data_IF_802152735827
#
_entry.id   IF_802152735827
#
_cell.length_a   1.000
_cell.length_b   1.000
_cell.length_c   1.000
_cell.angle_alpha   90.00
_cell.angle_beta   90.00
_cell.angle_gamma   90.00
#
_symmetry.space_group_name_H-M   'P 1'
#
loop_
_entity.id
_entity.type
_entity.pdbx_description
1 polymer ?
#
# COMPACT_ATOMS: atom_id res chain seq x y z
N UNK A 1 13.00 -33.12 -0.94
CA UNK A 1 11.88 -33.38 -1.98
C UNK A 1 10.74 -32.80 -0.45
N UNK A 2 11.19 -32.74 0.75
CA UNK A 2 9.94 -32.43 1.86
C UNK A 2 9.44 -30.82 1.00
N UNK A 3 10.24 -30.35 1.29
CA UNK A 3 10.24 -28.60 1.23
C UNK A 3 9.45 -27.56 0.09
N UNK A 4 9.55 -28.61 -0.77
CA UNK A 4 8.55 -28.21 -2.17
C UNK A 4 7.14 -28.91 -1.74
N UNK A 5 6.93 -29.47 -1.26
CA UNK A 5 5.78 -30.32 -0.78
C UNK A 5 4.89 -29.02 0.49
N UNK A 6 6.07 -29.34 0.89
CA UNK A 6 5.39 -28.19 2.65
C UNK A 6 5.04 -26.43 1.68
N UNK A 7 5.46 -26.26 0.62
CA UNK A 7 5.61 -25.21 0.37
C UNK A 7 4.10 -25.17 -0.73
N UNK A 8 3.98 -25.65 -1.14
CA UNK A 8 2.64 -25.97 -2.56
C UNK A 8 1.44 -26.41 -0.96
N UNK A 9 1.76 -26.90 -0.16
CA UNK A 9 0.92 -26.82 0.56
C UNK A 9 0.27 -25.26 1.49
N UNK A 10 1.53 -24.70 2.26
CA UNK A 10 1.25 -23.41 2.38
C UNK A 10 0.38 -22.49 1.31
N UNK A 11 0.68 -22.68 0.14
CA UNK A 11 -0.45 -21.90 -0.81
C UNK A 11 -1.36 -22.34 -1.24
N UNK A 12 -1.94 -23.81 -0.98
CA UNK A 12 -2.78 -24.04 -1.12
C UNK A 12 -4.07 -23.85 0.48
N UNK A 13 -3.83 -24.09 1.28
CA UNK A 13 -4.17 -23.31 2.55
C UNK A 13 -4.65 -22.13 2.60
N UNK A 14 -3.97 -21.17 2.21
CA UNK A 14 -4.00 -19.50 2.03
C UNK A 14 -4.98 -19.74 0.92
N UNK A 15 -4.88 -20.28 -0.16
CA UNK A 15 -6.05 -19.97 -0.99
C UNK A 15 -7.21 -20.63 -0.98
N UNK A 16 -7.23 -21.62 0.16
CA UNK A 16 -8.68 -22.13 0.71
C UNK A 16 -9.54 -20.86 1.61
N UNK A 17 -8.65 -20.50 2.51
CA UNK A 17 -8.62 -19.66 3.55
C UNK A 17 -9.74 -18.11 2.63
N UNK A 18 -9.03 -17.69 1.02
CA UNK A 18 -9.42 -16.55 0.77
C UNK A 18 -11.14 -16.58 -0.01
N UNK A 19 -10.86 -18.21 -0.52
CA UNK A 19 -12.02 -18.58 -1.53
C UNK A 19 -13.44 -18.62 -0.23
N UNK A 20 -12.82 -19.46 1.07
CA UNK A 20 -14.01 -19.12 2.09
C UNK A 20 -14.22 -17.89 2.71
N UNK A 21 -13.30 -16.93 2.32
CA UNK A 21 -13.66 -15.38 3.38
C UNK A 21 -14.86 -14.77 2.10
N UNK A 22 -14.36 -15.24 0.53
CA UNK A 22 -15.20 -14.06 0.01
C UNK A 22 -16.60 -14.52 -0.22
N UNK A 23 -16.50 -16.26 -0.61
CA UNK A 23 -17.89 -17.00 0.04
C UNK A 23 -18.96 -16.29 1.30
N UNK A 24 -18.08 -15.95 2.03
CA UNK A 24 -18.58 -15.65 3.32
C UNK A 24 -19.09 -14.26 3.55
N UNK A 25 -18.23 -13.51 3.00
CA UNK A 25 -18.27 -11.86 2.60
C UNK A 25 -19.66 -11.65 1.46
N UNK A 26 -19.92 -12.26 0.22
CA UNK A 26 -20.68 -12.25 -0.47
C UNK A 26 -21.61 -12.82 0.12
N UNK A 27 -22.70 -13.87 0.82
CA UNK A 27 -23.26 -14.24 1.48
C UNK A 27 -23.72 -12.48 2.50
N UNK A 28 -22.97 -12.13 3.40
CA UNK A 28 -23.31 -11.04 4.27
C UNK A 28 -23.85 -9.56 3.26
N UNK A 29 -22.82 -9.58 2.65
CA UNK A 29 -23.72 -8.22 1.20
C UNK A 29 -25.19 -8.86 1.15
N UNK A 30 -25.47 -9.77 0.99
CA UNK A 30 -26.48 -9.87 0.11
C UNK A 30 -27.77 -9.61 1.52
N UNK A 31 -27.71 -10.49 2.47
CA UNK A 31 -28.34 -10.64 4.02
C UNK A 31 -28.36 -9.31 4.82
N UNK A 32 -27.40 -8.55 5.00
CA UNK A 32 -27.26 -7.84 6.04
C UNK A 32 -28.10 -6.69 5.58
N UNK A 33 -27.76 -5.60 4.37
CA UNK A 33 -28.70 -4.70 3.98
C UNK A 33 -30.41 -5.43 4.16
N UNK A 34 -30.72 -6.06 3.88
CA UNK A 34 -32.72 -6.34 4.14
C UNK A 34 -32.80 -6.67 5.83
N UNK A 35 -31.73 -7.01 6.65
CA UNK A 35 -32.12 -6.98 7.72
C UNK A 35 -32.12 -5.84 8.76
N UNK A 36 -30.94 -4.65 7.82
CA UNK A 36 -31.06 -3.29 8.43
C UNK A 36 -32.19 -2.19 7.50
N UNK A 37 -33.26 -3.03 7.17
CA UNK A 37 -34.13 -2.18 6.07
C UNK A 37 -33.52 -1.42 5.33
N UNK A 38 -32.26 -1.21 4.76
CA UNK A 38 -31.70 -0.42 3.26
C UNK A 38 -32.30 -1.04 2.12
N UNK A 39 -32.84 -0.38 1.05
CA UNK A 39 -33.03 -1.47 0.13
C UNK A 39 -31.96 -0.92 -0.89
N UNK A 40 -30.59 -1.63 -0.93
CA UNK A 40 -29.46 -1.29 -2.13
C UNK A 40 -29.54 -2.19 -3.46
N UNK A 41 -29.57 -1.14 -4.35
CA UNK A 41 -29.92 -1.80 -5.89
C UNK A 41 -29.49 -3.11 -5.86
N UNK A 42 -30.01 -3.94 -7.12
CA UNK A 42 -28.83 -4.79 -7.40
C UNK A 42 -27.71 -4.39 -7.76
N UNK A 43 -27.58 -3.51 -8.65
CA UNK A 43 -26.04 -3.58 -9.26
C UNK A 43 -25.16 -2.63 -8.33
N UNK A 44 -25.13 -1.87 -7.04
CA UNK A 44 -24.74 -1.69 -5.90
C UNK A 44 -24.59 -3.09 -5.08
N UNK A 45 -24.70 -3.84 -5.02
CA UNK A 45 -24.68 -4.96 -4.17
C UNK A 45 -23.37 -6.01 -4.99
N UNK A 46 -23.87 -6.19 -6.20
CA UNK A 46 -22.55 -6.43 -7.18
C UNK A 46 -21.75 -5.99 -7.05
N UNK A 47 -21.52 -4.47 -7.72
CA UNK A 47 -20.36 -3.97 -7.26
C UNK A 47 -19.26 -3.81 -6.20
N UNK A 48 -20.00 -4.22 -4.67
CA UNK A 48 -19.75 -4.18 -3.63
C UNK A 48 -19.33 -5.94 -3.36
N UNK A 49 -19.38 -6.54 -4.02
CA UNK A 49 -18.95 -8.28 -4.20
C UNK A 49 -18.01 -7.38 -5.14
N UNK A 50 -17.85 -7.39 -6.04
CA UNK A 50 -16.45 -6.91 -7.24
C UNK A 50 -15.27 -6.36 -6.04
N UNK A 51 -15.68 -5.52 -5.36
CA UNK A 51 -14.68 -4.12 -4.17
C UNK A 51 -13.92 -5.14 -3.10
N UNK A 52 -14.91 -6.56 -2.79
CA UNK A 52 -14.31 -7.00 -1.64
C UNK A 52 -13.69 -8.06 -2.51
N UNK A 53 -13.78 -8.91 -3.89
CA UNK A 53 -12.89 -9.77 -4.37
C UNK A 53 -11.80 -9.51 -4.71
N UNK A 54 -11.37 -7.86 -5.32
CA UNK A 54 -10.88 -7.43 -5.24
C UNK A 54 -9.24 -7.36 -3.69
N UNK A 55 -9.92 -6.88 -3.03
CA UNK A 55 -9.27 -6.77 -1.81
C UNK A 55 -9.02 -7.94 -1.28
N UNK A 56 -9.67 -9.01 -1.41
CA UNK A 56 -9.00 -10.73 -0.64
C UNK A 56 -8.40 -11.27 -1.93
N UNK A 57 -8.20 -10.80 -3.37
CA UNK A 57 -7.21 -11.14 -3.84
C UNK A 57 -6.15 -10.47 -3.99
N UNK A 58 -6.24 -9.09 -3.64
CA UNK A 58 -4.82 -8.24 -3.47
C UNK A 58 -4.10 -8.68 -2.43
N UNK A 59 -4.62 -9.18 -1.51
CA UNK A 59 -4.08 -9.80 0.27
C UNK A 59 -3.00 -11.08 -0.03
N UNK A 60 -3.71 -11.54 -1.17
CA UNK A 60 -2.55 -13.29 -1.25
C UNK A 60 -1.66 -12.86 -2.41
N UNK A 61 -1.33 -11.58 -3.20
CA UNK A 61 -0.63 -11.18 -4.06
C UNK A 61 0.44 -12.41 -5.28
N UNK A 62 -1.10 -13.74 -5.15
CA UNK A 62 -0.57 -14.64 -6.41
C UNK A 62 -0.81 -13.97 -7.49
N UNK A 63 -0.70 -13.02 -7.96
CA UNK A 63 -1.39 -12.03 -9.26
C UNK A 63 -0.96 -11.02 -9.36
N UNK A 64 0.06 -10.04 -10.34
CA UNK A 64 0.80 -9.21 -10.57
C UNK A 64 -1.07 -7.70 -10.46
N UNK A 65 -0.79 -7.21 -8.97
CA UNK A 65 -1.97 -6.02 -8.74
C UNK A 65 -2.47 -5.11 -9.98
N UNK A 66 -1.18 -5.31 -11.00
CA UNK A 66 -2.23 -4.14 -12.28
C UNK A 66 -3.34 -5.06 -12.79
N UNK A 67 -2.75 -6.43 -12.69
CA UNK A 67 -3.84 -7.15 -13.59
C UNK A 67 -5.33 -7.20 -13.05
N UNK A 68 -5.11 -7.37 -11.66
CA UNK A 68 -6.55 -7.83 -10.44
C UNK A 68 -7.08 -6.46 -10.50
N UNK A 69 -6.68 -5.43 -10.80
CA UNK A 69 -7.53 -3.90 -10.64
C UNK A 69 -7.88 -3.64 -12.16
N UNK A 70 -7.25 -4.34 -13.11
CA UNK A 70 -7.82 -3.88 -14.03
C UNK A 70 -8.84 -4.67 -15.11
N UNK A 71 -8.59 -5.94 -14.24
CA UNK A 71 -9.72 -7.15 -14.47
C UNK A 71 -11.06 -6.97 -13.82
N UNK A 72 -10.96 -6.31 -12.47
CA UNK A 72 -12.04 -5.84 -12.14
C UNK A 72 -12.35 -4.53 -11.80
N UNK A 73 -11.69 -3.73 -12.85
CA UNK A 73 -12.34 -2.49 -13.50
C UNK A 73 -13.21 -2.60 -14.39
N UNK A 74 -12.84 -3.68 -15.82
CA UNK A 74 -13.53 -3.96 -16.53
C UNK A 74 -14.73 -4.52 -16.44
N UNK A 75 -14.79 -5.44 -15.05
CA UNK A 75 -15.81 -5.99 -14.59
C UNK A 75 -16.55 -4.91 -14.17
N UNK A 76 -16.58 -3.92 -13.41
CA UNK A 76 -17.33 -2.97 -12.53
C UNK A 76 -18.18 -2.32 -13.92
N UNK A 77 -16.98 -1.98 -14.89
CA UNK A 77 -17.94 -0.85 -15.78
C UNK A 77 -18.94 -1.91 -16.42
N UNK A 78 -18.66 -3.09 -16.60
CA UNK A 78 -19.24 -4.05 -17.59
C UNK A 78 -20.92 -4.36 -16.86
N UNK A 79 -20.65 -4.36 -15.59
CA UNK A 79 -22.17 -4.14 -14.28
C UNK A 79 -22.49 -3.09 -14.87
N UNK A 80 -22.20 -2.06 -14.61
CA UNK A 80 -22.40 -0.44 -14.37
C UNK A 80 -23.14 -0.01 -15.96
N UNK A 81 -22.75 -0.72 -16.81
CA UNK A 81 -23.23 -0.40 -18.59
C UNK A 81 -24.72 -1.28 -18.24
N UNK A 82 -24.68 -2.83 -18.29
CA UNK A 82 -25.58 -3.83 -17.83
C UNK A 82 -26.73 -3.61 -17.46
N UNK A 83 -26.38 -3.01 -16.15
CA UNK A 83 -27.65 -2.40 -15.07
C UNK A 83 -28.42 -1.24 -15.51
N UNK A 84 -27.43 -0.45 -16.23
CA UNK A 84 -28.08 0.93 -16.83
C UNK A 84 -27.64 2.08 -15.80
N UNK A 85 -26.72 1.92 -14.60
CA UNK A 85 -26.00 2.63 -14.25
C UNK A 85 -25.42 3.69 -15.03
N UNK A 86 -24.37 3.13 -15.98
CA UNK A 86 -24.23 3.98 -17.29
C UNK A 86 -24.60 4.20 -18.13
N UNK A 87 -25.02 5.31 -18.70
CA UNK A 87 -24.98 5.18 -20.55
C UNK A 87 -23.97 4.49 -21.23
N UNK A 88 -24.47 3.54 -21.86
CA UNK A 88 -23.09 2.83 -22.69
C UNK A 88 -22.52 3.78 -23.13
N UNK A 89 -23.00 4.73 -24.12
CA UNK A 89 -22.54 5.70 -24.84
C UNK A 89 -21.37 6.72 -24.40
N UNK A 90 -22.02 6.97 -23.24
CA UNK A 90 -21.12 8.09 -22.16
C UNK A 90 -20.24 7.16 -20.86
N UNK A 91 -19.78 5.67 -21.54
CA UNK A 91 -19.37 5.22 -20.13
C UNK A 91 -17.69 5.24 -20.13
N UNK A 92 -17.34 5.66 -21.08
CA UNK A 92 -15.90 5.50 -22.16
C UNK A 92 -15.37 6.82 -21.93
N UNK A 93 -16.35 8.37 -21.94
CA UNK A 93 -15.95 9.45 -21.53
C UNK A 93 -15.96 9.66 -19.95
N UNK A 94 -17.41 9.83 -19.37
CA UNK A 94 -17.13 9.37 -17.79
C UNK A 94 -15.76 8.86 -16.79
N UNK A 95 -15.68 7.07 -17.87
CA UNK A 95 -14.19 7.19 -16.84
C UNK A 95 -13.02 7.67 -17.34
N UNK A 96 -13.05 8.01 -18.40
CA UNK A 96 -11.61 9.29 -18.81
C UNK A 96 -11.76 10.70 -17.65
N UNK A 97 -13.01 11.05 -17.83
CA UNK A 97 -13.41 12.49 -16.75
C UNK A 97 -13.69 11.89 -15.52
N UNK A 98 -13.34 10.79 -14.69
CA UNK A 98 -13.01 10.41 -13.52
C UNK A 98 -11.63 10.44 -13.21
N UNK A 99 -10.67 10.37 -13.72
CA UNK A 99 -9.53 10.71 -13.60
C UNK A 99 -8.86 11.70 -13.82
N UNK A 100 -8.36 11.62 -12.51
CA UNK A 100 -7.89 12.95 -11.60
C UNK A 100 -6.13 12.77 -12.15
N UNK A 101 -5.89 13.75 -13.16
CA UNK A 101 -4.69 14.03 -13.96
C UNK A 101 -4.03 14.54 -12.86
N UNK A 102 -4.40 15.41 -12.34
CA UNK A 102 -3.72 16.58 -11.20
C UNK A 102 -3.00 15.82 -10.29
N UNK A 103 -3.68 14.48 -9.38
CA UNK A 103 -3.30 13.52 -8.79
C UNK A 103 -2.39 12.82 -9.14
N UNK A 104 -2.34 12.33 -10.90
CA UNK A 104 -1.01 11.46 -11.74
C UNK A 104 0.11 12.12 -11.18
N UNK A 105 -0.08 13.57 -11.82
CA UNK A 105 0.88 14.37 -12.09
C UNK A 105 1.97 14.73 -10.93
N UNK A 106 0.96 14.96 -10.03
CA UNK A 106 1.77 15.24 -8.54
C UNK A 106 2.32 13.69 -8.38
N UNK A 107 2.05 12.41 -8.13
CA UNK A 107 2.52 11.42 -8.18
C UNK A 107 3.80 10.80 -8.65
N UNK A 108 3.62 11.60 -9.85
CA UNK A 108 5.02 11.21 -10.67
C UNK A 108 5.96 12.17 -10.18
N UNK A 109 5.60 13.32 -10.23
CA UNK A 109 6.27 14.39 -9.81
C UNK A 109 7.26 14.03 -8.79
N UNK A 110 6.56 13.22 -7.55
CA UNK A 110 6.77 12.93 -6.52
C UNK A 110 8.05 11.90 -6.36
N UNK A 111 6.95 11.38 -6.88
CA UNK A 111 8.63 9.90 -7.84
C UNK A 111 9.67 10.22 -8.42
N UNK A 112 9.64 11.20 -8.97
CA UNK A 112 10.85 12.13 -9.66
C UNK A 112 11.75 12.34 -9.14
N UNK A 113 11.27 13.01 -8.06
CA UNK A 113 12.21 13.90 -7.07
C UNK A 113 13.00 13.20 -6.09
N UNK A 114 11.76 12.12 -5.53
CA UNK A 114 12.37 10.99 -4.91
C UNK A 114 13.33 9.92 -5.33
N UNK A 115 13.85 9.81 -6.27
CA UNK A 115 14.31 8.66 -7.21
C UNK A 115 15.88 9.60 -7.24
N UNK A 116 15.30 10.90 -7.91
CA UNK A 116 17.14 11.65 -8.14
C UNK A 116 17.37 12.27 -6.73
N UNK A 117 16.91 12.23 -5.44
CA UNK A 117 17.50 12.72 -3.81
C UNK A 117 18.22 11.37 -3.82
N UNK A 118 17.58 10.06 -3.92
CA UNK A 118 17.96 8.86 -3.44
C UNK A 118 19.14 8.61 -4.00
N UNK A 119 19.35 8.64 -5.56
CA UNK A 119 20.52 8.34 -5.89
C UNK A 119 21.59 9.46 -5.56
N UNK A 120 21.57 10.61 -5.15
CA UNK A 120 22.51 11.43 -4.19
C UNK A 120 23.58 11.01 -3.38
N UNK A 121 22.87 9.68 -2.51
CA UNK A 121 23.12 9.71 -1.31
C UNK A 121 23.09 10.46 -0.36
N UNK A 122 22.66 11.71 -0.75
CA UNK A 122 21.82 12.39 0.93
C UNK A 122 21.80 11.65 2.02
N UNK A 123 20.56 10.59 2.12
CA UNK A 123 20.21 9.96 3.00
C UNK A 123 21.51 9.32 4.05
N UNK A 124 22.39 8.64 3.22
CA UNK A 124 23.43 7.99 3.77
C UNK A 124 24.31 9.01 4.80
N UNK A 125 24.69 9.98 3.68
CA UNK A 125 25.27 11.19 4.41
C UNK A 125 24.58 11.74 5.55
N UNK A 126 23.12 11.93 5.73
CA UNK A 126 22.50 12.18 7.22
C UNK A 126 22.81 11.36 7.75
N UNK A 127 22.14 9.88 7.83
CA UNK A 127 22.72 9.00 8.71
C UNK A 127 23.77 8.74 9.14
N UNK A 128 24.90 8.98 8.31
CA UNK A 128 26.38 8.90 9.25
C UNK A 128 26.15 10.09 9.92
N UNK A 129 25.86 11.34 9.80
CA UNK A 129 25.83 12.46 10.12
C UNK A 129 25.29 11.86 11.87
N UNK A 130 23.76 11.67 11.65
CA UNK A 130 23.69 11.46 13.16
C UNK A 130 23.77 10.31 13.84
N UNK A 131 24.55 9.11 13.21
CA UNK A 131 25.41 8.03 13.78
C UNK A 131 26.34 8.98 14.65
N UNK A 132 27.02 10.34 13.61
CA UNK A 132 28.25 10.82 14.97
C UNK A 132 27.94 11.40 16.16
N UNK A 133 26.68 12.55 16.10
CA UNK A 133 25.97 13.01 16.52
C UNK A 133 25.06 12.39 17.99
N UNK A 134 25.20 11.43 17.56
CA UNK A 134 24.88 10.36 18.70
C UNK A 134 25.48 10.27 19.86
N UNK A 135 26.82 10.15 19.51
CA UNK A 135 28.20 9.70 20.30
C UNK A 135 27.95 8.68 20.99
N UNK A 136 27.54 7.45 19.83
CA UNK A 136 27.23 6.54 20.47
C UNK A 136 26.27 6.25 21.27
N UNK A 137 25.23 6.76 22.01
CA UNK A 137 24.20 7.05 22.39
C UNK A 137 22.73 6.59 21.62
N UNK A 138 22.60 5.24 21.77
CA UNK A 138 21.66 4.41 21.18
C UNK A 138 20.08 5.39 21.33
N UNK A 139 19.32 5.32 21.96
CA UNK A 139 18.03 6.27 22.31
C UNK A 139 18.43 7.48 21.56
N UNK A 140 19.41 8.43 21.67
CA UNK A 140 19.56 9.41 20.80
C UNK A 140 19.48 9.02 19.42
N UNK A 141 20.41 8.07 18.84
CA UNK A 141 20.06 7.64 17.35
C UNK A 141 18.71 7.43 17.06
N UNK A 142 18.05 6.55 17.86
CA UNK A 142 16.81 5.67 17.69
C UNK A 142 15.56 7.04 17.41
N UNK A 143 15.36 8.04 18.19
CA UNK A 143 14.84 9.28 18.08
C UNK A 143 15.23 10.38 17.11
N UNK A 144 17.02 10.32 16.57
CA UNK A 144 16.76 11.25 15.67
C UNK A 144 16.98 10.64 14.20
N UNK A 145 17.11 9.06 13.90
CA UNK A 145 16.53 8.46 12.45
C UNK A 145 15.00 8.39 12.36
N UNK A 146 14.28 8.32 13.58
CA UNK A 146 12.88 8.34 13.82
C UNK A 146 12.17 9.34 13.70
N UNK A 147 12.89 10.62 14.17
CA UNK A 147 11.83 12.14 13.75
C UNK A 147 12.82 12.29 11.98
N UNK A 148 13.53 12.25 11.97
CA UNK A 148 14.31 12.07 10.37
C UNK A 148 13.02 11.33 9.35
N UNK A 149 13.00 10.18 9.63
CA UNK A 149 11.82 9.54 8.77
C UNK A 149 10.72 9.93 8.82
N UNK A 150 9.71 9.94 10.10
CA UNK A 150 8.52 10.36 10.28
C UNK A 150 8.72 12.08 9.17
N UNK A 151 9.41 13.40 9.36
CA UNK A 151 9.64 14.42 8.53
C UNK A 151 10.08 14.19 6.99
N UNK A 152 10.80 13.21 6.65
CA UNK A 152 11.17 12.79 5.81
C UNK A 152 9.98 12.41 4.57
N UNK A 153 9.07 11.45 5.30
CA UNK A 153 8.24 11.07 5.06
C UNK A 153 6.50 11.83 4.69
N UNK A 154 6.79 13.29 5.63
CA UNK A 154 5.76 14.34 5.30
C UNK A 154 6.11 14.70 3.75
N UNK A 155 7.35 14.37 3.01
CA UNK A 155 7.30 15.14 1.95
C UNK A 155 7.76 13.84 0.54
N UNK A 156 8.05 12.59 0.99
CA UNK A 156 8.10 10.94 0.47
C UNK A 156 7.12 10.46 0.89
N UNK A 157 6.80 9.42 -0.49
CA UNK A 157 5.65 8.06 0.35
C UNK A 157 6.52 7.46 1.34
N UNK A 158 5.85 6.59 2.20
CA UNK A 158 6.24 5.83 3.28
C UNK A 158 7.19 4.98 2.87
N UNK A 159 6.75 3.97 1.70
CA UNK A 159 7.45 2.40 1.14
C UNK A 159 9.10 3.32 0.76
N UNK A 160 8.78 4.27 0.14
CA UNK A 160 10.45 4.59 -0.63
C UNK A 160 11.38 5.34 0.89
N UNK A 161 10.25 6.07 1.66
CA UNK A 161 11.19 6.78 2.82
C UNK A 161 12.24 5.32 3.39
N UNK A 162 11.24 4.49 3.96
CA UNK A 162 11.90 2.96 4.51
C UNK A 162 12.75 2.58 3.42
N UNK A 163 12.44 2.08 2.03
CA UNK A 163 13.78 1.38 1.48
C UNK A 163 14.85 2.64 1.18
N UNK A 164 15.00 3.44 1.31
CA UNK A 164 16.01 4.43 1.40
C UNK A 164 16.46 4.51 2.81
N UNK A 165 16.25 4.43 4.32
CA UNK A 165 16.18 4.35 5.37
C UNK A 165 16.99 3.25 5.93
N UNK A 166 16.43 2.22 5.18
CA UNK A 166 17.11 0.71 5.75
C UNK A 166 18.90 0.67 5.57
N UNK A 167 18.86 0.95 4.17
CA UNK A 167 20.21 0.81 4.08
C UNK A 167 21.48 1.41 4.37
N UNK A 168 20.71 2.72 4.87
CA UNK A 168 21.38 3.71 5.53
C UNK A 168 21.56 3.23 7.08
N UNK A 169 20.58 2.51 7.85
CA UNK A 169 20.55 1.78 9.22
C UNK A 169 20.98 0.79 9.11
N UNK A 170 21.10 -0.48 8.43
CA UNK A 170 21.99 -1.25 8.43
C UNK A 170 23.12 -1.33 8.27
N UNK A 171 23.88 0.10 7.33
CA UNK A 171 25.04 0.35 7.19
C UNK A 171 25.80 0.81 8.51
N UNK A 172 24.87 1.67 9.26
CA UNK A 172 25.30 2.10 10.61
C UNK A 172 25.29 0.77 11.57
N UNK A 173 24.38 0.47 11.46
CA UNK A 173 24.03 -1.11 12.65
C UNK A 173 25.15 -2.21 12.51
N UNK A 174 26.04 -2.13 11.15
CA UNK A 174 27.06 -3.09 11.06
C UNK A 174 28.33 -2.82 11.83
N UNK A 175 28.36 -1.40 11.89
CA UNK A 175 29.79 -0.81 12.46
C UNK A 175 30.00 -0.94 14.04
N UNK A 176 28.29 -1.33 14.45
CA UNK A 176 28.28 -1.13 16.38
C UNK A 176 27.93 -2.99 16.07
N UNK A 177 27.57 -3.58 15.72
CA UNK A 177 27.95 -5.29 15.42
C UNK A 177 26.19 -5.81 16.23
N UNK A 178 25.16 -4.56 16.36
CA UNK A 178 24.20 -4.77 16.92
C UNK A 178 22.84 -4.85 15.60
N UNK A 179 21.87 -5.68 16.23
CA UNK A 179 20.78 -6.10 15.15
C UNK A 179 19.83 -4.43 15.07
N UNK A 180 19.53 -4.41 13.88
CA UNK A 180 18.97 -2.80 13.07
C UNK A 180 17.52 -3.03 13.53
N UNK A 181 17.28 -4.45 13.89
CA UNK A 181 15.55 -4.49 13.52
C UNK A 181 14.73 -3.85 14.62
N UNK A 182 14.81 -3.57 16.02
CA UNK A 182 14.22 -2.42 16.34
C UNK A 182 14.52 -1.04 15.90
N UNK A 183 15.40 -0.43 15.31
CA UNK A 183 15.46 0.80 14.70
C UNK A 183 14.24 0.58 12.90
N UNK A 184 14.52 -0.58 12.83
CA UNK A 184 13.79 -0.55 11.31
C UNK A 184 12.29 -0.49 11.27
N UNK A 185 11.78 -1.49 12.75
CA UNK A 185 10.74 -1.08 13.16
C UNK A 185 10.11 0.34 13.69
N UNK A 186 11.46 0.84 14.55
CA UNK A 186 10.62 2.40 14.65
C UNK A 186 10.76 3.60 13.92
N UNK A 187 11.64 3.10 13.11
CA UNK A 187 11.32 4.24 11.59
C UNK A 187 10.07 3.40 10.41
N UNK A 188 10.04 2.34 10.60
CA UNK A 188 8.27 2.19 9.69
C UNK A 188 7.27 2.60 10.31
N UNK A 189 7.03 2.61 11.96
CA UNK A 189 5.87 3.27 12.80
C UNK A 189 6.13 4.82 12.13
N UNK A 190 7.50 5.19 12.24
CA UNK A 190 7.22 6.58 11.81
C UNK A 190 7.33 7.58 10.65
N UNK A 191 7.44 6.42 9.56
CA UNK A 191 7.35 6.49 8.34
C UNK A 191 5.58 6.84 8.20
N UNK A 192 4.66 5.97 9.05
CA UNK A 192 3.51 5.73 8.40
C UNK A 192 3.26 6.96 9.64
N UNK A 193 3.42 7.39 10.79
CA UNK A 193 2.75 8.40 11.22
C UNK A 193 3.34 9.87 10.46
N UNK A 194 4.31 9.91 9.38
CA UNK A 194 4.61 10.92 9.04
C UNK A 194 4.09 11.57 7.64
N UNK A 195 4.13 10.45 7.05
CA UNK A 195 3.18 10.23 5.87
C UNK A 195 1.70 10.55 5.77
N UNK A 196 0.95 10.20 6.83
CA UNK A 196 -0.52 11.16 7.06
C UNK A 196 -0.39 12.29 7.59
N UNK A 197 0.60 12.63 7.60
CA UNK A 197 1.03 14.29 7.93
C UNK A 197 0.27 15.54 6.85
N UNK A 198 0.57 15.10 5.92
CA UNK A 198 0.68 15.90 4.26
C UNK A 198 -0.38 14.80 3.42
N UNK A 199 -0.75 15.41 2.26
CA UNK A 199 -1.28 14.84 1.32
C UNK A 199 -0.80 14.42 0.27
N UNK A 200 1.17 14.66 0.10
CA UNK A 200 2.18 13.87 -0.25
C UNK A 200 2.68 12.87 0.32
N UNK A 201 2.52 12.64 1.68
CA UNK A 201 3.42 11.95 2.04
C UNK A 201 2.77 10.31 1.76
N UNK A 202 1.39 10.31 2.05
CA UNK A 202 0.67 8.89 1.66
C UNK A 202 -0.13 9.49 0.83
N UNK A 203 -0.05 9.85 -0.39
CA UNK A 203 -1.25 9.77 -2.21
C UNK A 203 -2.54 9.10 -1.62
N UNK A 204 -2.57 7.59 -1.49
CA UNK A 204 -3.45 7.29 -1.19
C UNK A 204 -4.52 7.86 -0.01
N UNK A 205 -4.19 8.38 1.01
CA UNK A 205 -5.04 9.15 1.99
C UNK A 205 -5.61 10.33 1.42
#
# INVERSE_FOLDING_TARGET
MTTFASYVQSINKKTTIGFSLLGFMSILIWIIPEIIGFNASIPLRLLTIVLLSIYVVLAFEFVHRTVIVLVAATIAITIGITTGLFPADESLEFAIHSIDFNTIGLLLGMMIIVTILAETGIFQYIGIKMGKVSKGNMWKLLVMMSVFTAVTSMFIDNVTTILLMIPVTISIFKIFRISPIPFILAQVLASNIGGTATLIGDPPT
#
